data_IF_875434761199
#
_entry.id   IF_875434761199
#
_cell.length_a   1.000
_cell.length_b   1.000
_cell.length_c   1.000
_cell.angle_alpha   90.00
_cell.angle_beta   90.00
_cell.angle_gamma   90.00
#
_symmetry.space_group_name_H-M   'P 1'
#
loop_
_entity.id
_entity.type
_entity.pdbx_description
1 polymer ?
#
# COMPACT_ATOMS: atom_id res chain seq x y z
N UNK A 1 -31.05 -21.84 8.43
CA UNK A 1 -30.36 -21.48 7.65
C UNK A 1 -30.26 -20.28 7.35
N UNK A 2 -29.04 -19.28 8.00
CA UNK A 2 -28.64 -18.11 7.30
C UNK A 2 -27.48 -18.07 7.51
N UNK A 3 -26.92 -17.31 5.92
CA UNK A 3 -25.49 -16.84 5.94
C UNK A 3 -24.06 -17.21 6.18
N UNK A 4 -23.96 -18.59 5.01
CA UNK A 4 -22.31 -18.30 5.04
C UNK A 4 -21.91 -17.80 4.06
N UNK A 5 -23.09 -17.72 3.02
CA UNK A 5 -22.69 -17.22 1.61
C UNK A 5 -22.04 -15.72 1.29
N UNK A 6 -22.81 -15.25 2.15
CA UNK A 6 -22.60 -13.54 2.53
C UNK A 6 -21.32 -13.20 2.81
N UNK A 7 -20.61 -13.43 4.17
CA UNK A 7 -19.91 -13.59 4.43
C UNK A 7 -18.26 -13.52 3.34
N UNK A 8 -18.55 -15.02 2.79
CA UNK A 8 -17.73 -15.27 1.74
C UNK A 8 -17.37 -13.81 0.53
N UNK A 9 -18.46 -13.52 0.20
CA UNK A 9 -18.07 -12.40 -0.83
C UNK A 9 -17.64 -11.09 -0.17
N UNK A 10 -17.87 -10.80 0.34
CA UNK A 10 -17.67 -9.56 1.63
C UNK A 10 -15.99 -9.99 1.85
N UNK A 11 -15.27 -10.70 2.53
CA UNK A 11 -14.33 -11.27 2.72
C UNK A 11 -13.18 -11.19 1.11
N UNK A 12 -13.72 -11.87 0.26
CA UNK A 12 -12.99 -11.77 -1.29
C UNK A 12 -13.06 -10.55 -1.76
N UNK A 13 -14.02 -9.61 -1.56
CA UNK A 13 -14.70 -8.04 -1.90
C UNK A 13 -12.93 -7.90 -1.14
N UNK A 14 -12.97 -8.10 0.05
CA UNK A 14 -11.59 -6.82 0.76
C UNK A 14 -10.48 -7.41 0.68
N UNK A 15 -10.39 -8.73 0.61
CA UNK A 15 -8.95 -9.38 -0.15
C UNK A 15 -8.33 -9.22 -1.38
N UNK A 16 -9.55 -9.08 -2.43
CA UNK A 16 -9.29 -8.63 -3.83
C UNK A 16 -8.67 -6.82 -3.81
N UNK A 17 -9.69 -6.19 -2.70
CA UNK A 17 -9.36 -4.46 -2.57
C UNK A 17 -7.68 -4.28 -2.12
N UNK A 18 -7.53 -5.51 -1.11
CA UNK A 18 -5.95 -4.91 -0.56
C UNK A 18 -4.81 -5.28 -1.84
N UNK A 19 -5.33 -6.17 -2.02
CA UNK A 19 -4.47 -6.69 -3.79
C UNK A 19 -4.39 -5.39 -4.65
N UNK A 20 -5.27 -5.15 -4.90
CA UNK A 20 -5.51 -3.90 -5.90
C UNK A 20 -4.26 -2.51 -5.66
N UNK A 21 -4.95 -2.34 -4.35
CA UNK A 21 -4.36 -1.19 -3.29
C UNK A 21 -2.75 -1.61 -3.36
N UNK A 22 -2.41 -2.85 -2.81
CA UNK A 22 -1.09 -3.40 -3.02
C UNK A 22 -0.42 -2.81 -4.62
N UNK A 23 -0.84 -3.36 -5.08
CA UNK A 23 -0.65 -2.90 -6.97
C UNK A 23 -0.35 -1.34 -6.97
N UNK A 24 -1.62 -0.51 -6.65
CA UNK A 24 -1.34 0.44 -6.80
C UNK A 24 -0.02 1.14 -6.16
N UNK A 25 0.27 0.83 -4.93
CA UNK A 25 1.08 1.12 -4.20
C UNK A 25 2.49 1.03 -4.50
N UNK A 26 2.73 -0.04 -5.20
CA UNK A 26 4.06 -0.62 -6.92
C UNK A 26 3.58 0.40 -7.56
N UNK A 27 3.26 0.97 -8.06
CA UNK A 27 3.13 1.62 -9.53
C UNK A 27 3.50 3.30 -8.50
N UNK A 28 3.04 3.66 -7.10
CA UNK A 28 3.65 4.95 -6.68
C UNK A 28 5.19 4.90 -6.33
N UNK A 29 5.79 3.15 -6.29
CA UNK A 29 7.02 2.96 -5.87
C UNK A 29 7.67 3.66 -7.10
N UNK A 30 6.86 3.01 -8.44
CA UNK A 30 7.94 3.09 -9.67
C UNK A 30 8.07 4.71 -10.04
N UNK A 31 6.71 5.65 -9.72
CA UNK A 31 6.66 6.47 -9.78
C UNK A 31 7.55 7.64 -9.23
N UNK A 32 7.78 6.86 -7.84
CA UNK A 32 8.52 7.62 -7.27
C UNK A 32 10.32 7.55 -7.52
N UNK A 33 10.82 6.59 -8.05
CA UNK A 33 11.82 6.44 -8.63
C UNK A 33 11.82 7.21 -9.90
N UNK A 34 11.16 7.31 -10.40
CA UNK A 34 11.25 8.42 -12.07
C UNK A 34 10.61 9.72 -11.52
N UNK A 35 10.40 10.34 -10.29
CA UNK A 35 10.26 11.65 -9.93
C UNK A 35 11.80 12.20 -10.02
N UNK A 36 11.76 13.47 -10.75
CA UNK A 36 12.86 14.28 -10.92
C UNK A 36 12.50 15.66 -10.25
N UNK A 37 11.38 15.98 -9.71
CA UNK A 37 11.02 17.03 -9.20
C UNK A 37 10.27 16.98 -7.21
N UNK A 38 11.30 17.70 -7.01
CA UNK A 38 10.75 17.78 -5.35
C UNK A 38 8.96 17.86 -5.06
N UNK A 39 8.54 18.56 -6.07
CA UNK A 39 6.71 19.09 -6.28
C UNK A 39 6.44 17.34 -6.12
N UNK A 40 6.81 16.97 -7.00
CA UNK A 40 6.24 15.73 -7.66
C UNK A 40 6.02 14.48 -6.79
N UNK A 41 7.22 14.09 -6.24
CA UNK A 41 7.67 13.27 -5.16
C UNK A 41 6.76 14.04 -3.78
N UNK A 42 6.83 14.82 -3.41
CA UNK A 42 5.85 15.16 -2.51
C UNK A 42 4.10 14.77 -2.68
N UNK A 43 3.72 15.15 -3.92
CA UNK A 43 2.75 13.91 -4.01
C UNK A 43 2.55 12.65 -4.50
N UNK A 44 3.18 12.37 -4.60
CA UNK A 44 3.31 10.61 -4.60
C UNK A 44 3.45 10.27 -3.35
N UNK A 45 4.43 10.64 -2.28
CA UNK A 45 4.30 10.44 -0.64
C UNK A 45 3.03 10.87 -0.26
N UNK A 46 2.60 11.46 -0.40
CA UNK A 46 1.14 11.67 0.07
C UNK A 46 0.48 10.69 -0.35
N UNK A 47 0.23 10.46 -1.43
CA UNK A 47 -0.77 9.42 -2.23
C UNK A 47 -0.37 7.87 -1.64
N UNK A 48 0.80 7.58 -1.83
CA UNK A 48 1.71 6.72 -1.06
C UNK A 48 1.19 6.53 0.86
N UNK A 49 1.26 7.74 1.28
CA UNK A 49 1.21 7.48 2.77
C UNK A 49 -0.78 7.39 2.87
N UNK A 50 -1.74 7.79 2.25
CA UNK A 50 -3.20 7.72 1.72
C UNK A 50 -3.30 6.08 1.34
N UNK A 51 -2.76 4.75 0.77
CA UNK A 51 -2.60 3.98 0.20
C UNK A 51 -2.30 3.15 1.11
N UNK A 52 -1.40 3.36 2.31
CA UNK A 52 -0.77 2.63 3.43
C UNK A 52 -2.02 2.52 4.08
N UNK A 53 -2.72 3.88 4.62
CA UNK A 53 -3.20 4.11 5.64
C UNK A 53 -4.73 2.91 5.08
N UNK A 54 -5.21 2.83 3.70
CA UNK A 54 -6.13 2.30 3.38
C UNK A 54 -5.75 0.69 3.55
N UNK A 55 -5.07 0.54 3.21
CA UNK A 55 -4.18 -1.07 3.83
C UNK A 55 -4.11 -1.26 4.98
N UNK A 56 -4.89 -0.42 6.14
CA UNK A 56 -4.22 -1.13 7.02
C UNK A 56 -3.09 -1.08 7.72
N UNK A 57 -1.96 -0.82 7.14
CA UNK A 57 -0.14 -0.69 7.37
C UNK A 57 -0.22 0.00 9.16
N UNK A 58 0.62 -0.94 9.87
CA UNK A 58 0.66 -0.22 11.11
C UNK A 58 1.08 0.98 11.12
N UNK A 59 0.51 2.08 11.89
CA UNK A 59 0.91 3.63 12.22
C UNK A 59 2.73 4.03 12.19
N UNK A 60 2.82 2.83 13.21
CA UNK A 60 4.67 2.68 13.67
C UNK A 60 5.37 2.94 12.22
N UNK A 61 5.03 1.28 11.39
CA UNK A 61 5.91 1.75 10.03
C UNK A 61 5.30 2.76 9.03
N UNK A 62 4.38 2.85 9.53
CA UNK A 62 3.74 4.16 8.20
C UNK A 62 4.61 6.13 8.50
N UNK A 63 4.81 6.02 9.98
CA UNK A 63 5.83 6.96 10.21
C UNK A 63 7.12 6.92 9.95
N UNK A 64 7.79 5.73 10.30
CA UNK A 64 9.29 5.21 9.80
C UNK A 64 9.20 5.57 8.62
N UNK A 65 8.43 5.07 7.49
CA UNK A 65 8.53 5.04 5.94
C UNK A 65 8.49 7.00 5.62
N UNK A 66 7.42 7.74 5.99
CA UNK A 66 6.96 8.89 5.84
C UNK A 66 8.38 10.03 6.94
N UNK A 67 8.75 9.28 7.54
CA UNK A 67 10.09 9.98 8.10
C UNK A 67 11.22 9.70 7.33
N UNK A 68 11.71 8.72 6.45
CA UNK A 68 12.34 8.69 5.70
C UNK A 68 12.50 9.30 4.48
N UNK A 69 11.66 9.08 4.36
CA UNK A 69 10.62 8.93 2.43
C UNK A 69 12.17 8.35 1.66
N UNK A 70 12.43 7.26 2.03
CA UNK A 70 13.18 6.35 1.37
C UNK A 70 12.65 5.10 0.38
N UNK A 71 12.40 5.72 -1.25
CA UNK A 71 12.05 4.76 -1.82
C UNK A 71 11.84 3.50 -1.59
N UNK A 72 13.70 2.88 -1.50
CA UNK A 72 13.92 1.51 -1.42
C UNK A 72 13.44 0.94 0.18
N UNK A 73 13.15 1.55 1.30
CA UNK A 73 12.41 1.81 2.10
C UNK A 73 10.94 0.97 2.10
N UNK A 74 10.54 1.95 1.27
CA UNK A 74 8.83 1.79 0.72
C UNK A 74 8.83 0.39 -0.22
N UNK A 75 9.35 0.21 -0.86
CA UNK A 75 9.69 -0.88 -2.00
C UNK A 75 10.01 -1.95 -0.93
N UNK A 76 10.95 -2.32 -0.21
CA UNK A 76 10.97 -3.74 0.59
C UNK A 76 9.93 -4.07 1.48
N UNK A 77 9.08 -2.90 2.43
CA UNK A 77 7.95 -3.24 2.85
C UNK A 77 6.61 -3.84 1.08
N UNK A 78 6.95 -3.20 0.90
CA UNK A 78 5.77 -3.48 -0.45
C UNK A 78 5.96 -5.12 -0.60
N UNK A 79 7.15 -5.32 -1.35
CA UNK A 79 7.68 -7.14 -1.83
C UNK A 79 7.17 -7.80 -0.05
N UNK A 80 7.69 -7.61 1.30
CA UNK A 80 7.10 -8.28 2.14
C UNK A 80 5.67 -8.31 2.42
N UNK A 81 4.87 -7.30 1.93
CA UNK A 81 3.59 -7.18 2.08
C UNK A 81 3.00 -7.63 1.37
N UNK A 82 3.38 -8.24 0.11
CA UNK A 82 2.78 -8.87 -1.50
C UNK A 82 3.13 -10.62 -1.07
N UNK A 83 4.50 -10.75 -0.07
CA UNK A 83 4.89 -12.24 0.01
C UNK A 83 4.15 -12.97 1.02
N UNK A 84 3.88 -11.95 2.40
CA UNK A 84 2.87 -12.27 3.04
C UNK A 84 1.26 -12.42 2.78
N UNK A 85 0.97 -12.51 1.58
CA UNK A 85 -0.39 -12.50 0.99
C UNK A 85 -1.08 -13.69 0.73
N UNK A 86 -0.09 -15.34 1.05
CA UNK A 86 -0.03 -16.28 0.78
C UNK A 86 -1.13 -16.78 1.72
#
# INVERSE_FOLDING_TARGET
MRSNYQAKIISQYYDNLDTIMLHKLGELVTELYLADTESRQNQLWQRAHKAMLKLKVRPAIIEHIMRKRNVEILAKNLQDWLGNKK
#
